data_IF_965902491635
#
_entry.id   IF_965902491635
#
_cell.length_a   1.000
_cell.length_b   1.000
_cell.length_c   1.000
_cell.angle_alpha   90.00
_cell.angle_beta   90.00
_cell.angle_gamma   90.00
#
_symmetry.space_group_name_H-M   'P 1'
#
loop_
_entity.id
_entity.type
_entity.pdbx_description
1 polymer ?
#
# COMPACT_ATOMS: atom_id res chain seq x y z
N UNK A 1 9.49 -12.12 -14.84
CA UNK A 1 8.98 -12.62 -13.39
C UNK A 1 10.02 -13.77 -13.48
N UNK A 2 11.09 -14.15 -12.66
CA UNK A 2 11.30 -15.52 -11.44
C UNK A 2 10.11 -16.85 -11.61
N UNK A 3 10.17 -17.84 -12.36
CA UNK A 3 9.13 -19.17 -12.34
C UNK A 3 9.42 -19.98 -10.88
N UNK A 4 10.54 -19.42 -10.32
CA UNK A 4 11.50 -19.76 -9.04
C UNK A 4 10.47 -18.96 -7.66
N UNK A 5 10.49 -17.61 -7.54
CA UNK A 5 9.82 -16.88 -6.52
C UNK A 5 8.60 -17.81 -5.94
N UNK A 6 8.30 -17.88 -5.01
CA UNK A 6 7.63 -18.56 -4.28
C UNK A 6 7.98 -18.24 -2.53
N UNK A 7 7.93 -16.90 -2.49
CA UNK A 7 7.90 -16.55 -1.26
C UNK A 7 5.99 -16.04 -0.91
N UNK A 8 6.01 -15.99 0.13
CA UNK A 8 4.55 -16.13 0.42
C UNK A 8 4.02 -15.20 0.61
N UNK A 9 4.52 -13.67 0.65
CA UNK A 9 4.00 -12.55 0.13
C UNK A 9 3.41 -12.28 -1.11
N UNK A 10 4.18 -13.12 -2.28
CA UNK A 10 4.13 -12.90 -3.48
C UNK A 10 3.31 -14.35 -4.02
N UNK A 11 3.42 -15.28 -3.31
CA UNK A 11 2.35 -16.06 -3.95
C UNK A 11 1.04 -16.21 -3.12
N UNK A 12 0.57 -15.15 -2.22
CA UNK A 12 -1.02 -15.05 -2.20
C UNK A 12 -1.59 -14.08 -2.63
N UNK A 13 -0.57 -13.55 -3.91
CA UNK A 13 -1.27 -12.36 -5.02
C UNK A 13 -1.53 -13.66 -6.20
N UNK A 14 -1.50 -14.67 -6.10
CA UNK A 14 -1.80 -15.52 -6.98
C UNK A 14 -3.07 -15.23 -7.30
N UNK A 15 -4.05 -15.71 -6.27
CA UNK A 15 -5.27 -16.11 -5.31
C UNK A 15 -5.10 -17.74 -5.53
N UNK A 16 -3.80 -18.24 -5.52
CA UNK A 16 -3.29 -19.91 -5.81
C UNK A 16 -3.03 -20.06 -4.73
N UNK A 17 -2.63 -19.56 -3.42
CA UNK A 17 -3.09 -20.05 -1.75
C UNK A 17 -3.95 -20.23 -0.89
N UNK A 18 -4.13 -21.36 -0.51
CA UNK A 18 -5.13 -21.47 0.81
C UNK A 18 -4.96 -20.52 1.95
N UNK A 19 -5.61 -19.79 1.91
CA UNK A 19 -5.62 -18.87 3.54
C UNK A 19 -5.42 -19.37 4.78
N UNK A 20 -5.91 -20.75 5.00
CA UNK A 20 -6.13 -21.40 5.80
C UNK A 20 -5.10 -22.55 6.46
N UNK A 21 -4.56 -23.17 5.25
CA UNK A 21 -3.14 -24.17 4.98
C UNK A 21 -2.31 -22.99 5.42
N UNK A 22 -2.09 -21.76 4.63
CA UNK A 22 -0.55 -21.08 4.08
C UNK A 22 0.24 -21.80 3.49
N UNK A 23 -0.63 -22.68 2.08
CA UNK A 23 0.49 -23.32 1.48
C UNK A 23 -0.60 -23.00 -0.13
N UNK A 24 -0.35 -23.99 -1.29
CA UNK A 24 -0.53 -23.75 -2.33
C UNK A 24 -2.15 -24.46 -2.21
N UNK A 25 -3.46 -24.36 -2.34
CA UNK A 25 -4.74 -24.66 -2.74
C UNK A 25 -4.50 -25.30 -4.15
N UNK A 26 -4.07 -26.94 -3.92
CA UNK A 26 -3.46 -28.44 -4.70
C UNK A 26 -5.15 -28.37 -5.81
N UNK A 27 -6.11 -28.18 -5.10
CA UNK A 27 -7.17 -28.29 -5.39
C UNK A 27 -8.02 -27.63 -6.33
N UNK A 28 -7.40 -26.22 -6.30
CA UNK A 28 -7.89 -25.18 -7.14
C UNK A 28 -6.83 -25.54 -8.68
N UNK A 29 -5.65 -25.58 -7.87
CA UNK A 29 -4.74 -25.57 -8.99
C UNK A 29 -4.67 -26.35 -9.99
N UNK A 30 -5.30 -27.86 -9.63
CA UNK A 30 -5.71 -29.04 -10.13
C UNK A 30 -7.15 -29.18 -11.11
N UNK A 31 -7.88 -28.69 -10.71
CA UNK A 31 -9.39 -27.99 -11.53
C UNK A 31 -8.62 -27.01 -12.58
N UNK A 32 -7.96 -26.32 -12.40
CA UNK A 32 -7.24 -25.36 -13.31
C UNK A 32 -6.04 -25.77 -14.35
N UNK A 33 -5.92 -26.83 -14.30
CA UNK A 33 -5.03 -27.97 -15.02
C UNK A 33 -3.74 -27.46 -15.33
N UNK A 34 -3.69 -26.79 -14.30
CA UNK A 34 -1.93 -26.05 -14.14
C UNK A 34 -1.17 -27.31 -13.47
N UNK A 35 0.43 -27.46 -14.26
CA UNK A 35 1.02 -28.48 -14.12
C UNK A 35 2.00 -28.01 -12.52
N UNK A 36 1.33 -28.85 -11.39
CA UNK A 36 2.02 -29.07 -10.08
C UNK A 36 3.46 -28.93 -10.23
N UNK A 37 4.35 -28.87 -10.97
CA UNK A 37 5.76 -28.52 -11.17
C UNK A 37 6.26 -27.27 -11.07
N UNK A 38 5.46 -26.16 -11.77
CA UNK A 38 5.46 -24.97 -11.71
C UNK A 38 5.19 -24.49 -10.10
N UNK A 39 4.64 -25.10 -9.22
CA UNK A 39 4.27 -24.52 -7.90
C UNK A 39 5.36 -25.41 -6.20
N UNK A 40 6.63 -24.65 -6.73
CA UNK A 40 7.56 -24.88 -5.78
C UNK A 40 7.16 -24.97 -3.84
N UNK A 41 7.90 -25.06 -3.13
CA UNK A 41 7.07 -25.04 -1.54
C UNK A 41 7.65 -23.48 -1.17
N UNK A 42 6.49 -22.87 -0.44
CA UNK A 42 6.32 -21.56 -0.21
C UNK A 42 7.25 -21.19 1.19
N UNK A 43 8.06 -20.18 0.59
CA UNK A 43 9.13 -19.69 1.79
C UNK A 43 8.51 -18.15 2.53
N UNK A 44 8.46 -18.34 3.96
CA UNK A 44 8.48 -16.96 4.36
C UNK A 44 9.52 -15.94 4.39
N UNK A 45 9.23 -15.09 4.39
CA UNK A 45 10.18 -13.93 5.06
C UNK A 45 10.93 -13.87 5.74
N UNK A 46 12.35 -13.72 5.70
CA UNK A 46 13.19 -13.68 6.77
C UNK A 46 13.55 -15.29 6.72
N UNK A 47 13.36 -15.85 6.07
CA UNK A 47 13.73 -17.34 5.45
C UNK A 47 15.76 -16.97 4.58
N UNK A 48 16.75 -17.99 5.41
CA UNK A 48 17.07 -17.91 4.55
C UNK A 48 17.82 -18.62 3.72
N UNK A 49 17.66 -18.48 2.19
CA UNK A 49 18.04 -18.51 0.66
C UNK A 49 19.37 -19.49 0.22
N UNK A 50 20.51 -19.08 0.92
CA UNK A 50 21.97 -19.87 0.98
C UNK A 50 22.77 -18.39 1.26
N UNK A 51 23.56 -19.01 1.04
CA UNK A 51 25.29 -18.10 0.83
C UNK A 51 24.88 -17.09 -0.97
N UNK A 52 25.75 -16.01 -0.72
CA UNK A 52 26.10 -15.12 -2.27
C UNK A 52 26.56 -16.37 -3.03
N UNK A 53 26.27 -16.45 -4.22
CA UNK A 53 27.10 -17.43 -4.99
C UNK A 53 28.53 -16.87 -5.28
N UNK A 54 29.35 -17.99 -5.83
CA UNK A 54 30.80 -17.77 -5.40
C UNK A 54 31.12 -16.43 -6.59
N UNK A 55 30.74 -16.72 -7.97
CA UNK A 55 31.03 -15.70 -9.15
C UNK A 55 30.36 -14.40 -8.29
N UNK A 56 30.31 -13.79 -7.58
CA UNK A 56 29.76 -13.06 -7.18
C UNK A 56 30.55 -12.48 -5.90
N UNK A 57 30.45 -13.44 -5.06
CA UNK A 57 31.38 -13.14 -4.34
C UNK A 57 32.82 -13.04 -4.37
N UNK A 58 33.16 -13.27 -5.09
CA UNK A 58 34.60 -12.91 -6.09
C UNK A 58 34.57 -11.57 -6.65
N UNK A 59 33.44 -10.94 -7.18
CA UNK A 59 33.50 -9.81 -7.75
C UNK A 59 33.35 -8.87 -7.05
N UNK A 60 33.03 -9.13 -5.70
CA UNK A 60 32.73 -8.34 -4.48
C UNK A 60 33.42 -7.96 -3.52
N UNK A 61 34.20 -9.02 -3.30
CA UNK A 61 35.06 -9.69 -2.30
C UNK A 61 34.79 -9.81 -1.13
N UNK A 62 33.83 -10.39 -0.90
CA UNK A 62 33.14 -10.71 0.96
C UNK A 62 32.10 -11.82 0.44
N UNK A 63 31.81 -12.75 1.44
CA UNK A 63 30.88 -13.60 2.31
C UNK A 63 29.88 -13.07 2.77
N UNK A 64 27.95 -13.26 1.94
CA UNK A 64 27.42 -12.70 3.29
C UNK A 64 26.02 -14.12 2.75
N UNK A 65 24.74 -13.83 3.78
CA UNK A 65 24.25 -15.02 3.50
C UNK A 65 22.66 -13.95 2.56
N UNK A 66 22.07 -14.80 1.99
CA UNK A 66 21.15 -14.02 1.22
C UNK A 66 19.66 -14.45 1.88
N UNK A 67 19.13 -13.63 2.07
CA UNK A 67 17.66 -13.64 3.32
C UNK A 67 16.72 -12.98 2.09
N UNK A 68 15.53 -14.12 2.38
CA UNK A 68 14.42 -13.40 1.51
C UNK A 68 13.64 -12.57 2.64
N UNK A 69 12.94 -11.47 1.60
CA UNK A 69 12.41 -9.93 2.34
C UNK A 69 10.69 -10.55 1.85
N UNK A 70 10.08 -10.08 2.73
CA UNK A 70 8.81 -9.70 1.82
C UNK A 70 8.75 -9.00 0.54
N UNK A 71 8.86 -10.05 -0.16
CA UNK A 71 9.03 -9.62 -1.85
C UNK A 71 8.03 -9.22 -2.55
N UNK A 72 6.40 -9.08 -2.02
CA UNK A 72 5.70 -7.76 -2.19
C UNK A 72 6.06 -6.92 -1.89
N UNK A 73 6.13 -6.04 -2.21
CA UNK A 73 6.77 -4.45 -2.03
C UNK A 73 5.60 -3.97 -1.30
N UNK A 74 4.64 -3.70 -0.99
CA UNK A 74 3.43 -3.28 0.24
C UNK A 74 3.51 -4.14 1.24
N UNK A 75 3.82 -5.42 1.35
CA UNK A 75 3.93 -6.36 2.46
C UNK A 75 5.47 -5.75 3.16
N UNK A 76 6.39 -5.77 2.41
CA UNK A 76 7.61 -4.82 3.07
C UNK A 76 7.47 -3.78 3.57
N UNK A 77 6.69 -2.64 2.64
CA UNK A 77 6.24 -1.12 3.06
C UNK A 77 5.33 -1.33 4.51
N UNK A 78 4.35 -2.88 4.73
CA UNK A 78 3.72 -2.91 6.07
C UNK A 78 4.66 -3.13 7.46
N UNK A 79 5.47 -3.88 6.92
CA UNK A 79 6.66 -4.41 8.15
C UNK A 79 7.25 -3.04 8.60
N UNK A 80 7.28 -2.13 7.91
CA UNK A 80 8.18 -0.71 8.38
C UNK A 80 6.98 0.25 8.70
N UNK A 81 5.41 -0.05 8.84
CA UNK A 81 4.54 1.26 9.50
C UNK A 81 4.86 1.00 10.94
N UNK A 82 5.15 2.10 11.52
CA UNK A 82 6.15 2.75 12.89
C UNK A 82 4.71 2.90 13.66
N UNK A 83 4.09 1.40 13.45
CA UNK A 83 2.96 1.51 14.94
C UNK A 83 3.03 0.87 16.28
N UNK A 84 2.67 1.20 17.39
CA UNK A 84 2.69 0.09 18.94
C UNK A 84 1.52 -0.94 18.09
N UNK A 85 0.77 -0.21 17.65
CA UNK A 85 -0.32 -1.55 17.89
C UNK A 85 -0.29 -2.57 16.71
N UNK A 86 -0.54 -3.75 17.55
CA UNK A 86 -0.45 -5.04 16.10
C UNK A 86 -1.22 -4.79 15.14
N UNK A 87 -2.21 -4.31 15.16
CA UNK A 87 -2.79 -4.18 13.85
C UNK A 87 -3.38 -2.81 13.50
N UNK A 88 -2.53 -2.00 13.25
CA UNK A 88 -2.80 -0.82 12.82
C UNK A 88 -3.27 -0.31 11.66
N UNK A 89 -4.40 0.45 11.31
CA UNK A 89 -4.62 0.92 10.46
C UNK A 89 -4.07 1.54 9.48
N UNK A 90 -3.42 1.37 8.56
CA UNK A 90 -2.39 1.94 7.14
C UNK A 90 -2.97 2.04 6.06
N UNK A 91 -1.94 3.04 5.44
CA UNK A 91 -2.26 3.28 3.71
C UNK A 91 -0.99 3.10 3.70
N UNK A 92 -0.09 2.06 2.87
CA UNK A 92 0.65 2.28 1.50
C UNK A 92 0.22 2.86 0.33
N UNK A 93 0.81 4.31 0.85
CA UNK A 93 0.61 5.22 -0.70
C UNK A 93 1.52 5.40 -1.57
N UNK A 94 1.01 4.74 -2.48
CA UNK A 94 2.61 5.13 -3.98
C UNK A 94 1.36 5.99 -5.28
N UNK A 95 1.51 4.68 -6.18
CA UNK A 95 1.16 5.04 -7.29
C UNK A 95 -0.66 4.32 -7.33
N UNK A 96 -0.76 3.64 -6.68
CA UNK A 96 -1.57 2.93 -5.93
C UNK A 96 -2.15 3.42 -4.57
N UNK A 97 -2.97 3.60 -3.55
CA UNK A 97 -2.59 3.63 -2.38
C UNK A 97 -3.68 2.31 -1.99
N UNK A 98 -2.97 1.14 -0.95
CA UNK A 98 -3.47 -0.12 -0.60
C UNK A 98 -3.60 0.34 1.26
N UNK A 99 -4.72 0.88 1.47
CA UNK A 99 -5.58 1.10 2.33
C UNK A 99 -6.04 -0.26 3.48
N UNK A 100 -5.58 -0.39 4.56
CA UNK A 100 -6.03 -2.02 5.26
C UNK A 100 -5.43 -1.76 6.88
N UNK A 101 -5.26 -2.68 6.71
CA UNK A 101 -5.26 -3.50 8.97
C UNK A 101 -4.49 -4.58 8.12
N UNK A 102 -3.88 -5.34 9.67
CA UNK A 102 -3.40 -6.63 9.45
C UNK A 102 -4.25 -7.53 10.19
N UNK A 103 -4.06 -8.77 10.07
CA UNK A 103 -5.00 -9.51 10.44
C UNK A 103 -4.55 -11.23 10.73
N UNK A 104 -4.59 -11.81 12.11
CA UNK A 104 -4.22 -12.90 12.16
C UNK A 104 -4.47 -14.08 11.45
N UNK A 105 -5.96 -13.91 10.78
CA UNK A 105 -6.66 -14.98 9.89
C UNK A 105 -7.39 -14.25 9.20
N UNK A 106 -7.76 -14.99 7.94
CA UNK A 106 -7.94 -14.43 6.91
C UNK A 106 -9.57 -14.13 6.58
N UNK A 107 -10.14 -12.93 6.72
CA UNK A 107 -11.78 -12.58 6.40
C UNK A 107 -12.32 -12.65 5.08
N UNK A 108 -12.34 -14.05 4.51
CA UNK A 108 -13.05 -14.43 3.47
C UNK A 108 -14.34 -14.88 3.29
N UNK A 109 -15.24 -13.58 4.05
CA UNK A 109 -16.83 -13.98 4.42
C UNK A 109 -17.35 -12.97 2.96
N UNK A 110 -18.80 -12.84 3.09
CA UNK A 110 -19.56 -12.28 1.74
C UNK A 110 -19.38 -10.80 1.89
N UNK A 111 -19.06 -10.60 2.90
CA UNK A 111 -19.35 -8.75 3.61
C UNK A 111 -17.99 -7.89 3.12
N UNK A 112 -16.65 -9.05 3.56
CA UNK A 112 -15.45 -8.79 2.83
C UNK A 112 -15.41 -8.28 0.99
N UNK A 113 -15.86 -9.74 0.57
CA UNK A 113 -16.33 -9.88 -0.73
C UNK A 113 -17.14 -8.65 -1.83
N UNK A 114 -18.44 -8.31 -0.77
CA UNK A 114 -19.29 -6.70 -1.66
C UNK A 114 -18.18 -5.73 -1.59
N UNK A 115 -17.49 -5.47 0.12
CA UNK A 115 -16.99 -3.92 -0.17
C UNK A 115 -15.43 -4.37 -1.01
N UNK A 116 -15.18 -5.38 -1.33
CA UNK A 116 -13.76 -5.31 -2.43
C UNK A 116 -12.43 -5.66 -1.67
N UNK A 117 -12.83 -6.29 -0.59
CA UNK A 117 -11.55 -6.36 0.45
C UNK A 117 -10.62 -7.43 0.08
N UNK A 118 -9.18 -7.29 -0.32
CA UNK A 118 -8.45 -8.91 0.02
C UNK A 118 -7.66 -9.27 0.93
N UNK A 119 -7.01 -10.24 0.65
CA UNK A 119 -6.29 -10.55 1.88
C UNK A 119 -5.37 -11.06 1.47
N UNK A 120 -4.18 -10.30 1.66
CA UNK A 120 -2.88 -11.17 1.13
C UNK A 120 -1.78 -10.58 2.24
N UNK A 121 -1.24 -11.81 2.01
CA UNK A 121 -0.12 -12.53 2.72
C UNK A 121 1.16 -11.51 3.03
N UNK A 122 1.15 -11.42 4.42
CA UNK A 122 2.49 -10.61 5.12
C UNK A 122 3.19 -11.19 5.73
N UNK A 123 4.20 -10.34 6.84
CA UNK A 123 5.44 -11.01 7.76
C UNK A 123 4.71 -11.88 8.53
N UNK A 124 5.01 -13.29 8.77
CA UNK A 124 4.78 -14.02 10.08
C UNK A 124 3.21 -14.34 9.85
N UNK A 125 3.10 -14.93 8.64
CA UNK A 125 1.68 -15.17 8.31
C UNK A 125 0.12 -14.67 8.49
N UNK A 126 1.03 -12.69 8.93
CA UNK A 126 -0.28 -12.02 8.59
C UNK A 126 -0.81 -11.91 7.49
N UNK A 127 -2.26 -11.49 7.18
CA UNK A 127 -3.03 -10.88 6.12
C UNK A 127 -3.14 -9.58 6.22
N UNK A 128 -2.72 -8.80 5.29
CA UNK A 128 -3.01 -7.40 4.85
C UNK A 128 -3.99 -7.66 4.52
N UNK A 129 -4.99 -7.40 5.26
CA UNK A 129 -6.63 -6.90 4.71
C UNK A 129 -7.02 -5.69 4.10
N UNK A 130 -7.33 -5.51 2.94
CA UNK A 130 -6.93 -4.42 1.98
C UNK A 130 -7.50 -3.98 1.34
N UNK A 131 -7.95 -2.86 0.86
CA UNK A 131 -8.76 -1.92 -0.29
C UNK A 131 -7.87 -1.56 -1.39
N UNK A 132 -7.52 -1.84 -2.57
CA UNK A 132 -6.80 -1.32 -3.59
C UNK A 132 -7.31 0.02 -3.93
N UNK A 133 -7.18 1.39 -3.81
CA UNK A 133 -7.68 2.65 -3.98
C UNK A 133 -6.69 3.28 -4.95
N UNK A 134 -7.33 3.89 -5.96
CA UNK A 134 -6.59 4.60 -7.47
C UNK A 134 -5.44 5.73 -6.40
N UNK A 135 -4.64 5.83 -6.47
CA UNK A 135 -3.57 6.56 -5.15
C UNK A 135 -2.87 8.03 -6.06
N UNK A 136 -1.80 8.00 -5.76
CA UNK A 136 -1.12 9.19 -6.73
C UNK A 136 -1.28 9.24 -7.90
N UNK A 137 -1.37 7.97 -8.53
CA UNK A 137 -1.33 8.01 -9.98
C UNK A 137 -2.13 9.01 -10.69
N UNK A 138 -3.41 9.20 -10.06
CA UNK A 138 -4.05 10.53 -10.55
C UNK A 138 -3.56 11.66 -10.74
N UNK A 139 -2.52 11.98 -9.92
CA UNK A 139 -2.23 13.53 -10.05
C UNK A 139 -1.05 13.81 -10.83
N UNK A 140 0.07 12.06 -10.69
CA UNK A 140 0.94 11.97 -11.79
C UNK A 140 0.92 11.83 -12.79
N UNK A 141 -0.16 11.57 -13.46
CA UNK A 141 -0.95 11.93 -15.07
C UNK A 141 -1.78 12.88 -15.14
N UNK A 142 -2.14 13.91 -14.39
CA UNK A 142 -2.14 15.09 -14.64
C UNK A 142 -1.28 15.87 -14.49
N UNK A 143 -0.21 15.60 -13.95
CA UNK A 143 1.16 16.44 -14.04
C UNK A 143 1.69 16.40 -15.25
N UNK A 144 1.62 14.83 -15.93
CA UNK A 144 2.60 14.85 -17.21
C UNK A 144 1.71 15.37 -18.01
N UNK A 145 0.61 15.25 -18.13
CA UNK A 145 -0.58 16.18 -19.11
C UNK A 145 -0.16 17.36 -19.55
N UNK A 146 -0.68 18.23 -18.41
CA UNK A 146 -0.61 19.50 -18.25
C UNK A 146 0.20 20.64 -17.43
N UNK A 147 1.24 19.92 -16.39
CA UNK A 147 1.80 21.20 -15.55
C UNK A 147 3.16 20.02 -15.41
N UNK A 148 3.77 19.35 -16.36
CA UNK A 148 4.85 18.42 -16.24
C UNK A 148 6.86 19.31 -15.68
N UNK A 149 6.23 20.46 -15.86
CA UNK A 149 6.89 21.53 -15.12
C UNK A 149 7.22 21.50 -14.00
N UNK A 150 6.07 21.84 -13.18
CA UNK A 150 5.97 22.15 -11.56
C UNK A 150 5.90 20.53 -11.05
N UNK A 151 6.91 21.10 -10.14
CA UNK A 151 7.05 19.96 -8.72
C UNK A 151 5.76 19.58 -8.26
N UNK A 152 5.53 18.31 -7.62
CA UNK A 152 4.56 17.89 -7.03
C UNK A 152 3.99 18.87 -5.79
N UNK A 153 5.25 19.37 -5.09
CA UNK A 153 4.77 20.23 -3.83
C UNK A 153 4.26 21.14 -4.33
N UNK A 154 4.63 22.42 -5.76
CA UNK A 154 3.88 22.99 -6.10
C UNK A 154 2.36 22.65 -6.37
N UNK A 155 2.42 21.71 -7.11
CA UNK A 155 0.85 21.18 -7.47
C UNK A 155 0.03 21.13 -6.26
N UNK A 156 0.60 20.82 -5.24
CA UNK A 156 0.15 20.59 -3.49
C UNK A 156 -0.43 21.75 -2.77
N UNK A 157 0.65 22.72 -3.45
CA UNK A 157 -0.13 23.95 -2.60
C UNK A 157 -0.77 25.32 -3.35
N UNK A 158 -0.65 25.26 -5.03
CA UNK A 158 -2.00 25.34 -5.61
C UNK A 158 -3.34 24.81 -5.50
N UNK A 159 -2.81 23.63 -5.34
CA UNK A 159 -4.16 23.01 -4.70
C UNK A 159 -5.05 23.13 -3.53
N UNK A 160 -4.03 23.69 -2.59
CA UNK A 160 -4.74 23.94 -1.10
C UNK A 160 -5.37 25.44 -1.50
N UNK A 161 -4.78 26.35 -2.02
CA UNK A 161 -5.38 27.47 -2.46
C UNK A 161 -7.05 27.75 -2.95
N UNK A 162 -7.45 26.13 -3.53
CA UNK A 162 -8.71 26.60 -4.28
C UNK A 162 -9.56 25.67 -3.00
N UNK A 163 -10.62 26.56 -3.77
CA UNK A 163 -12.41 26.12 -3.25
C UNK A 163 -13.75 25.74 -3.87
N UNK A 164 -12.97 24.45 -4.98
CA UNK A 164 -14.13 23.64 -5.76
C UNK A 164 -14.12 22.84 -4.87
N UNK A 165 -15.87 22.85 -5.49
CA UNK A 165 -16.68 21.69 -3.98
C UNK A 165 -16.68 20.47 -4.61
N UNK A 166 -16.35 20.28 -6.12
CA UNK A 166 -16.67 19.15 -6.85
C UNK A 166 -15.51 17.55 -6.49
N UNK A 167 -16.28 16.83 -6.55
CA UNK A 167 -15.57 15.60 -6.21
C UNK A 167 -15.90 14.40 -7.58
N UNK A 168 -14.85 13.10 -7.44
CA UNK A 168 -14.98 12.28 -8.58
C UNK A 168 -15.07 10.77 -7.67
N UNK A 169 -15.73 9.96 -8.00
CA UNK A 169 -15.30 8.79 -7.23
C UNK A 169 -13.72 8.17 -7.68
N UNK A 170 -12.65 8.50 -6.80
CA UNK A 170 -11.39 7.64 -7.10
C UNK A 170 -11.00 6.51 -7.69
N UNK A 171 -12.10 5.68 -7.30
CA UNK A 171 -12.29 4.22 -7.73
C UNK A 171 -13.14 3.55 -8.67
N UNK A 172 -13.73 4.81 -9.55
CA UNK A 172 -14.53 4.95 -11.07
C UNK A 172 -13.55 4.11 -12.12
N UNK A 173 -13.27 3.00 -13.18
CA UNK A 173 -12.70 2.51 -13.79
C UNK A 173 -12.09 3.10 -14.81
N UNK A 174 -13.22 4.58 -15.01
CA UNK A 174 -12.68 5.38 -16.24
C UNK A 174 -10.67 5.87 -15.08
N UNK A 175 -10.50 5.68 -14.44
CA UNK A 175 -9.24 6.35 -14.00
C UNK A 175 -8.08 5.55 -13.87
N UNK A 176 -8.69 4.50 -14.02
CA UNK A 176 -7.36 2.99 -14.19
C UNK A 176 -6.80 3.34 -15.03
N UNK A 177 -6.79 3.50 -16.67
CA UNK A 177 -5.87 3.66 -17.46
C UNK A 177 -6.63 4.91 -18.61
N UNK A 178 -6.57 5.83 -18.08
CA UNK A 178 -7.29 6.85 -19.49
C UNK A 178 -6.26 7.34 -20.15
N UNK A 179 -6.73 7.52 -21.70
CA UNK A 179 -6.11 8.31 -22.65
C UNK A 179 -5.68 9.92 -21.91
N UNK A 180 -6.22 10.48 -21.30
CA UNK A 180 -6.19 11.77 -20.70
C UNK A 180 -7.24 11.84 -19.30
N UNK A 181 -6.09 11.78 -18.36
CA UNK A 181 -6.71 11.96 -17.20
C UNK A 181 -7.41 12.95 -16.55
N UNK A 182 -7.36 14.23 -17.09
CA UNK A 182 -7.68 15.70 -16.71
C UNK A 182 -8.76 15.69 -17.51
N UNK A 183 -9.13 15.25 -18.66
CA UNK A 183 -10.31 14.90 -19.47
C UNK A 183 -11.81 14.00 -18.44
N UNK A 184 -10.87 12.70 -18.50
CA UNK A 184 -11.67 12.21 -17.31
C UNK A 184 -11.88 12.55 -15.73
N UNK A 185 -11.61 13.38 -14.86
CA UNK A 185 -11.59 14.15 -14.16
C UNK A 185 -13.00 15.12 -14.36
N UNK A 186 -12.77 15.75 -15.43
CA UNK A 186 -13.97 17.19 -16.25
C UNK A 186 -15.16 16.79 -16.66
N UNK A 187 -14.84 15.58 -17.28
CA UNK A 187 -16.07 14.80 -17.84
C UNK A 187 -16.83 13.94 -16.66
N UNK A 188 -16.19 13.41 -15.31
CA UNK A 188 -16.90 12.81 -14.55
C UNK A 188 -17.34 14.32 -13.41
N UNK A 189 -17.09 15.26 -13.19
CA UNK A 189 -17.57 16.16 -13.03
C UNK A 189 -19.09 16.82 -13.45
N UNK A 190 -18.42 17.05 -14.87
CA UNK A 190 -19.59 17.51 -15.88
C UNK A 190 -21.12 16.46 -15.77
N UNK A 191 -20.96 15.30 -15.81
CA UNK A 191 -21.57 14.27 -15.86
C UNK A 191 -22.67 14.41 -14.38
N UNK A 192 -21.99 14.18 -13.41
CA UNK A 192 -22.29 14.46 -12.14
C UNK A 192 -23.46 16.02 -11.88
N UNK A 193 -23.11 16.95 -12.72
CA UNK A 193 -24.03 18.11 -12.35
C UNK A 193 -22.90 19.38 -11.68
N UNK A 194 -21.91 18.95 -11.17
CA UNK A 194 -20.61 19.70 -10.15
C UNK A 194 -19.96 20.58 -10.96
N UNK A 195 -19.51 21.21 -10.55
CA UNK A 195 -18.35 22.59 -10.94
C UNK A 195 -16.98 21.89 -11.74
N UNK A 196 -16.96 22.04 -13.37
CA UNK A 196 -15.82 21.38 -14.14
C UNK A 196 -14.66 22.26 -13.57
N UNK A 197 -13.45 21.34 -13.06
CA UNK A 197 -12.32 21.78 -12.57
C UNK A 197 -11.59 22.38 -13.78
N UNK A 198 -10.57 23.78 -13.65
CA UNK A 198 -10.24 24.53 -14.78
C UNK A 198 -8.46 24.45 -14.21
N UNK A 199 -7.75 23.84 -15.54
CA UNK A 199 -6.33 24.18 -14.99
C UNK A 199 -5.89 23.19 -14.29
N UNK A 200 -4.07 22.85 -13.38
CA UNK A 200 -3.84 22.04 -12.95
C UNK A 200 -4.15 22.10 -11.12
N UNK A 201 -4.24 24.06 -10.51
CA UNK A 201 -4.29 23.39 -9.74
C UNK A 201 -6.25 23.02 -8.79
N UNK A 202 -7.20 23.49 -9.62
CA UNK A 202 -8.96 23.14 -9.62
C UNK A 202 -9.07 21.70 -9.79
N UNK A 203 -8.19 20.99 -10.63
CA UNK A 203 -8.20 19.36 -10.85
C UNK A 203 -7.35 18.60 -10.14
N UNK A 204 -6.42 19.54 -9.42
CA UNK A 204 -5.34 19.04 -8.06
C UNK A 204 -6.22 18.72 -6.99
N UNK A 205 -6.91 20.00 -6.98
CA UNK A 205 -7.55 20.18 -5.97
C UNK A 205 -8.69 18.86 -5.81
N UNK A 206 -9.88 19.09 -6.70
CA UNK A 206 -10.58 17.98 -7.17
C UNK A 206 -9.97 16.66 -6.72
N UNK A 207 -8.80 16.00 -7.26
CA UNK A 207 -7.89 14.57 -6.91
C UNK A 207 -7.80 14.23 -5.67
N UNK A 208 -7.13 15.34 -5.19
CA UNK A 208 -6.81 15.35 -3.11
C UNK A 208 -7.92 15.11 -2.34
N UNK A 209 -9.08 16.03 -2.73
CA UNK A 209 -10.12 15.80 -1.77
C UNK A 209 -11.07 14.91 -2.03
N UNK A 210 -11.18 13.98 -3.07
CA UNK A 210 -11.75 12.60 -3.66
C UNK A 210 -11.11 11.90 -2.95
N UNK A 211 -9.65 11.55 -3.40
CA UNK A 211 -8.89 10.42 -2.48
C UNK A 211 -9.11 10.76 -1.21
N UNK A 212 -8.73 11.79 -0.49
CA UNK A 212 -9.09 11.71 1.50
C UNK A 212 -10.52 11.31 1.50
N UNK A 213 -11.39 11.85 0.82
CA UNK A 213 -13.30 11.35 1.06
C UNK A 213 -13.03 9.87 0.86
N UNK A 214 -12.27 9.41 -0.26
CA UNK A 214 -12.05 8.05 -0.42
C UNK A 214 -11.63 6.64 0.52
N UNK A 215 -10.49 7.55 1.32
CA UNK A 215 -9.70 7.02 2.52
C UNK A 215 -10.68 7.27 3.72
N UNK A 216 -11.64 8.11 3.56
CA UNK A 216 -12.53 8.14 5.01
C UNK A 216 -13.69 7.28 4.75
N UNK A 217 -14.31 7.30 3.88
CA UNK A 217 -15.03 6.07 3.41
C UNK A 217 -14.08 4.48 3.76
N UNK A 218 -13.61 3.95 3.02
CA UNK A 218 -13.11 3.13 3.25
C UNK A 218 -12.40 2.37 5.04
N UNK A 219 -12.09 3.64 5.82
CA UNK A 219 -11.82 3.70 6.80
C UNK A 219 -12.77 3.34 7.83
N UNK A 220 -14.53 3.72 7.68
CA UNK A 220 -15.66 3.54 8.05
C UNK A 220 -16.14 1.82 7.90
N UNK A 221 -15.50 1.39 6.42
CA UNK A 221 -15.69 -0.06 5.62
C UNK A 221 -14.85 -1.11 6.66
N UNK A 222 -13.53 -0.46 6.91
CA UNK A 222 -12.37 -1.74 7.69
C UNK A 222 -13.27 -1.72 8.96
N UNK A 223 -13.76 -0.40 10.15
CA UNK A 223 -13.81 -0.63 11.29
C UNK A 223 -15.09 -1.53 11.11
N UNK A 224 -16.36 -1.45 10.11
CA UNK A 224 -17.24 -2.19 10.24
C UNK A 224 -16.88 -3.61 10.16
N UNK A 225 -15.95 -4.07 9.45
CA UNK A 225 -16.03 -5.23 8.69
C UNK A 225 -15.17 -5.99 9.89
N UNK A 226 -13.97 -5.32 10.40
CA UNK A 226 -13.49 -5.91 11.52
C UNK A 226 -13.92 -5.84 13.28
N UNK A 227 -14.86 -4.63 12.56
CA UNK A 227 -15.50 -4.18 14.59
C UNK A 227 -14.44 -3.71 15.41
N UNK A 228 -13.81 -3.15 14.73
CA UNK A 228 -12.68 -2.41 15.54
C UNK A 228 -12.84 -0.60 15.13
N UNK A 229 -11.90 0.19 16.47
CA UNK A 229 -12.19 1.48 15.89
C UNK A 229 -10.69 1.64 15.63
N UNK A 230 -10.10 2.58 14.90
CA UNK A 230 -8.65 3.32 15.11
C UNK A 230 -8.84 4.84 15.77
N UNK A 231 -8.27 5.47 16.11
CA UNK A 231 -7.75 6.66 16.39
C UNK A 231 -6.92 7.06 15.76
N UNK A 232 -5.91 6.56 14.63
CA UNK A 232 -5.08 7.27 13.61
C UNK A 232 -5.09 6.55 12.49
N UNK A 233 -4.42 6.85 11.82
CA UNK A 233 -3.87 6.02 10.57
C UNK A 233 -2.64 6.79 10.00
N UNK A 234 -1.49 5.60 10.04
CA UNK A 234 -0.23 4.93 9.66
C UNK A 234 -0.07 5.25 8.03
N UNK A 235 0.34 6.01 7.47
CA UNK A 235 0.91 6.48 6.17
C UNK A 235 2.14 6.28 6.02
N UNK A 236 2.29 5.30 5.39
CA UNK A 236 3.73 5.34 4.79
C UNK A 236 3.86 5.21 3.19
N UNK A 237 5.05 4.85 2.27
CA UNK A 237 6.13 5.11 1.32
C UNK A 237 5.91 7.08 0.54
N UNK A 238 5.50 6.82 -1.25
CA UNK A 238 6.08 8.15 -0.94
C UNK A 238 4.97 8.88 -0.85
N UNK A 239 3.86 8.91 -0.37
CA UNK A 239 2.33 9.45 0.08
C UNK A 239 2.45 10.08 1.48
N UNK A 240 3.35 9.65 1.81
CA UNK A 240 3.88 10.66 3.44
C UNK A 240 4.57 11.84 2.90
N UNK A 241 4.85 12.24 1.71
CA UNK A 241 5.02 13.66 1.49
C UNK A 241 4.11 14.23 0.81
N UNK A 242 2.66 13.95 0.90
CA UNK A 242 1.98 14.64 -0.01
C UNK A 242 1.32 15.03 1.39
N UNK A 243 1.69 16.64 1.72
CA UNK A 243 1.23 17.07 3.16
C UNK A 243 -0.12 17.87 2.70
N UNK A 244 -0.46 18.08 1.79
CA UNK A 244 -2.16 18.36 1.13
C UNK A 244 -2.63 17.76 1.54
N UNK A 245 -2.36 16.68 1.16
CA UNK A 245 -3.55 15.23 0.91
C UNK A 245 -3.63 14.36 2.68
N UNK A 246 -2.78 14.58 3.30
CA UNK A 246 -2.48 14.09 4.20
C UNK A 246 -3.14 15.00 5.77
N UNK A 247 -3.46 16.44 5.22
CA UNK A 247 -4.05 17.28 5.97
C UNK A 247 -5.45 17.13 5.82
N UNK A 248 -5.90 16.78 4.36
CA UNK A 248 -7.21 16.27 4.13
C UNK A 248 -7.42 15.03 4.35
N UNK A 249 -6.30 14.18 4.66
CA UNK A 249 -7.43 12.85 5.40
C UNK A 249 -7.68 12.64 6.58
N UNK A 250 -6.69 13.79 7.36
CA UNK A 250 -6.73 13.77 8.52
C UNK A 250 -8.06 14.67 8.81
N UNK A 251 -8.10 15.23 7.84
CA UNK A 251 -10.21 16.62 8.17
C UNK A 251 -11.17 15.54 7.70
N UNK A 252 -10.99 14.22 6.84
CA UNK A 252 -12.24 13.88 6.41
C UNK A 252 -12.73 12.22 7.32
N UNK A 253 -11.26 11.84 7.75
CA UNK A 253 -11.10 10.33 8.52
C UNK A 253 -11.70 10.94 10.02
N UNK A 254 -11.75 12.52 10.33
CA UNK A 254 -11.23 12.41 12.01
C UNK A 254 -10.27 11.57 12.62
N UNK A 255 -9.11 11.18 12.01
CA UNK A 255 -8.79 10.35 12.56
C UNK A 255 -6.87 11.64 13.18
N UNK A 256 -5.86 11.15 13.94
CA UNK A 256 -4.58 11.52 13.60
C UNK A 256 -3.91 10.85 12.50
N UNK A 257 -3.48 11.47 11.50
CA UNK A 257 -2.28 10.90 10.41
C UNK A 257 -1.13 10.74 11.16
N UNK A 258 -0.03 9.96 11.18
CA UNK A 258 0.90 9.41 10.92
C UNK A 258 1.63 9.32 9.37
N UNK A 259 2.91 10.35 9.20
CA UNK A 259 3.00 10.43 8.17
C UNK A 259 4.35 9.89 7.36
N UNK A 260 5.38 8.53 7.18
CA UNK A 260 6.48 8.26 6.90
C UNK A 260 6.64 7.09 7.88
N UNK A 261 7.69 6.21 7.04
CA UNK A 261 8.52 7.05 6.08
C UNK A 261 8.51 6.63 5.28
N UNK A 262 9.23 7.35 4.34
CA UNK A 262 8.81 7.41 2.36
C UNK A 262 9.59 6.30 2.04
N UNK A 263 10.63 5.93 2.37
CA UNK A 263 11.16 4.12 1.57
C UNK A 263 11.09 3.28 2.54
N UNK A 264 9.61 3.27 2.87
CA UNK A 264 9.07 2.07 3.81
C UNK A 264 9.05 0.67 3.22
N UNK A 265 8.85 0.31 1.53
CA UNK A 265 9.20 -0.77 1.45
C UNK A 265 11.06 -1.57 1.87
N UNK A 266 11.64 -0.52 1.54
CA UNK A 266 13.26 -0.62 1.27
C UNK A 266 13.28 -1.05 2.84
N UNK A 267 12.64 -0.08 3.91
CA UNK A 267 13.03 -0.28 5.29
C UNK A 267 12.61 -1.46 5.55
N UNK A 268 11.42 -1.93 4.84
CA UNK A 268 10.64 -3.18 5.81
C UNK A 268 11.77 -4.78 5.45
N UNK A 269 12.25 -4.43 4.15
CA UNK A 269 13.20 -5.37 3.41
C UNK A 269 14.50 -5.34 4.13
N UNK A 270 15.03 -4.44 5.07
CA UNK A 270 16.16 -4.19 6.03
C UNK A 270 15.30 -4.96 7.28
N UNK A 271 14.21 -4.42 8.03
CA UNK A 271 13.82 -5.25 9.32
C UNK A 271 13.63 -6.70 8.94
N UNK A 272 13.11 -7.74 7.90
CA UNK A 272 13.43 -8.78 7.72
C UNK A 272 14.49 -9.01 7.58
N UNK A 273 15.56 -8.67 7.18
CA UNK A 273 16.64 -9.11 7.22
C UNK A 273 17.24 -9.46 8.69
N UNK A 274 17.26 -7.85 9.28
CA UNK A 274 17.55 -7.44 10.72
C UNK A 274 16.85 -8.43 11.62
N UNK A 275 15.78 -9.42 11.85
CA UNK A 275 15.34 -9.93 12.15
C UNK A 275 15.52 -11.38 12.11
N UNK A 276 16.03 -11.90 10.87
CA UNK A 276 16.62 -13.09 10.78
C UNK A 276 18.04 -13.32 10.44
N UNK A 277 18.61 -11.73 11.06
CA UNK A 277 20.07 -12.12 11.81
C UNK A 277 20.29 -11.85 13.03
N UNK A 278 19.21 -11.67 13.94
CA UNK A 278 18.97 -11.55 15.60
C UNK A 278 19.20 -10.55 15.88
N UNK A 279 19.37 -9.56 14.83
CA UNK A 279 19.64 -7.83 15.25
C UNK A 279 18.41 -7.82 16.11
N UNK A 280 17.10 -8.13 15.75
CA UNK A 280 15.91 -7.35 15.98
C UNK A 280 15.18 -9.00 16.67
N UNK A 281 14.33 -8.70 17.39
CA UNK A 281 13.63 -9.99 18.54
C UNK A 281 12.93 -10.22 17.21
N UNK A 282 11.38 -9.34 16.51
CA UNK A 282 10.49 -9.67 16.34
C UNK A 282 9.84 -8.31 15.35
N UNK A 283 8.83 -8.62 14.67
CA UNK A 283 8.36 -6.88 13.95
C UNK A 283 7.96 -5.93 14.87
N UNK A 284 7.44 -6.57 16.23
CA UNK A 284 7.03 -5.23 16.99
C UNK A 284 8.37 -4.15 17.19
N UNK A 285 9.44 -4.92 17.40
CA UNK A 285 10.63 -4.25 17.82
C UNK A 285 11.44 -3.72 16.59
N UNK A 286 11.14 -4.51 15.36
CA UNK A 286 11.31 -3.68 14.10
C UNK A 286 10.40 -2.73 13.69
N UNK A 287 9.25 -2.35 14.13
CA UNK A 287 8.33 -0.97 13.87
C UNK A 287 8.65 0.01 15.19
N UNK A 288 8.87 -0.37 16.16
CA UNK A 288 10.24 0.62 17.25
C UNK A 288 10.86 1.51 16.68
N UNK A 289 12.18 0.10 16.07
CA UNK A 289 13.35 0.69 15.63
C UNK A 289 12.92 1.83 14.65
N UNK A 290 11.83 1.64 13.26
CA UNK A 290 12.04 2.46 12.59
C UNK A 290 11.01 3.37 12.91
N UNK A 291 10.24 3.66 14.16
CA UNK A 291 9.36 5.01 14.73
C UNK A 291 10.90 6.18 15.24
N UNK A 292 11.55 5.32 15.77
CA UNK A 292 13.20 6.31 16.54
C UNK A 292 13.87 6.47 15.49
N UNK A 293 13.85 5.57 14.05
CA UNK A 293 15.19 6.14 13.20
C UNK A 293 14.60 6.87 12.16
N UNK A 294 13.31 7.27 11.92
CA UNK A 294 12.96 7.68 10.97
C UNK A 294 11.93 9.26 11.39
N UNK A 295 11.87 10.45 10.17
CA UNK A 295 11.22 11.45 10.80
C UNK A 295 9.38 10.98 10.24
N UNK A 296 8.48 10.83 11.36
CA UNK A 296 7.04 10.62 10.98
C UNK A 296 6.17 12.25 11.97
N UNK A 297 5.57 12.42 10.38
CA UNK A 297 4.86 14.23 10.65
C UNK A 297 3.30 13.53 10.93
N UNK A 298 2.79 14.49 11.70
CA UNK A 298 1.84 14.20 12.69
C UNK A 298 0.85 15.19 12.20
N UNK A 299 -0.07 14.83 11.74
CA UNK A 299 -1.68 15.80 10.99
C UNK A 299 -2.58 15.45 11.95
N UNK A 300 -3.02 16.36 12.87
CA UNK A 300 -4.32 16.28 13.54
C UNK A 300 -5.37 17.02 12.88
N UNK A 301 -6.78 16.41 13.74
CA UNK A 301 -8.20 17.04 12.46
C UNK A 301 -8.17 18.68 12.85
#
# INVERSE_FOLDING_TARGET
MCIRDREYTNATTTQLVDPKANDWNWALIDRLGYPRTLFQTIMMAGSIVGNLADSIQKQVGFECKVVLPATHDTASAVMAVPSKEEQPLYISSGTWSLMGTELKEAACDEQSRKHNMTNEGGYDYRFRYLKNIMGLWMIQSVRKEIAPELGFGEISELASKQTIPSFVDANDPRFLAPEHMTSEVQKACKESGQQVPQGIAEVACVIYNSLAKCYADTAKEIEKLTGKTYDCIQIVGGGANADYLNKLTAFFTKKTIYAGPTEATAIGNLCAQMIAAGELENLKEARQCVYASFPIHKYEK
#
